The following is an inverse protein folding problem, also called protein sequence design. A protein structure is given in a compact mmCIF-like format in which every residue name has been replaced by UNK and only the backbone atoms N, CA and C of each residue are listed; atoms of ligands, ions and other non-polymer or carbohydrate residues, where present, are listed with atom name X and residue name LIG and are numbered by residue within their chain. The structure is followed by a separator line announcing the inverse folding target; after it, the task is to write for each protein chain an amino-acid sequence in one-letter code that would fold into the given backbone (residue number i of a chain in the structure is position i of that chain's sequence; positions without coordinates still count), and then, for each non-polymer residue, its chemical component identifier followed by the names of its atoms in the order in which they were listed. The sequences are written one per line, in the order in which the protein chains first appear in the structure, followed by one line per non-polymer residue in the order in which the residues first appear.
data_IF_374066464796
#
_entry.id   IF_374066464796
#
_cell.length_a   1.000
_cell.length_b   1.000
_cell.length_c   1.000
_cell.angle_alpha   90.00
_cell.angle_beta   90.00
_cell.angle_gamma   90.00
#
_symmetry.space_group_name_H-M   'P 1'
#
loop_
_entity.id
_entity.type
_entity.pdbx_description
1 polymer ?
#
# COMPACT_ATOMS: atom_id res chain seq x y z
N UNK A 1 29.23 9.55 -23.50
CA UNK A 1 28.87 8.28 -23.07
C UNK A 1 28.13 7.86 -24.93
N UNK A 2 28.44 6.32 -25.42
CA UNK A 2 28.10 6.65 -26.54
C UNK A 2 26.39 5.94 -26.65
N UNK A 3 25.70 6.26 -27.45
CA UNK A 3 24.07 5.72 -27.15
C UNK A 3 24.09 4.54 -26.91
N UNK A 4 24.97 3.22 -27.65
CA UNK A 4 24.81 2.08 -26.84
C UNK A 4 25.06 1.86 -25.66
N UNK A 5 26.10 2.47 -24.90
CA UNK A 5 25.86 2.61 -23.68
C UNK A 5 24.54 2.94 -22.46
N UNK A 6 24.18 3.62 -23.18
CA UNK A 6 22.85 4.26 -22.61
C UNK A 6 21.96 3.22 -22.75
N UNK A 7 21.29 2.62 -23.60
CA UNK A 7 20.57 1.68 -24.12
C UNK A 7 20.70 0.37 -22.80
N UNK A 8 21.97 -0.34 -23.39
CA UNK A 8 22.24 -1.32 -22.31
C UNK A 8 21.84 -0.96 -21.21
N UNK A 9 22.08 0.26 -20.60
CA UNK A 9 22.06 0.65 -19.26
C UNK A 9 20.22 0.66 -18.96
N UNK A 10 19.59 1.44 -19.95
CA UNK A 10 18.07 1.35 -19.67
C UNK A 10 17.44 -0.10 -19.64
N UNK A 11 17.48 -0.78 -20.38
CA UNK A 11 17.57 -2.39 -20.68
C UNK A 11 17.37 -2.95 -19.04
N UNK A 12 18.71 -3.21 -18.36
CA UNK A 12 19.27 -3.82 -17.16
C UNK A 12 18.31 -3.20 -15.88
N UNK A 13 17.83 -1.88 -16.00
CA UNK A 13 17.02 -0.88 -15.33
C UNK A 13 15.66 -1.46 -15.87
N UNK A 14 15.20 -1.40 -16.71
CA UNK A 14 14.00 -2.05 -16.99
C UNK A 14 13.60 -3.42 -16.60
N UNK A 15 14.42 -4.33 -17.25
CA UNK A 15 14.36 -5.35 -16.51
C UNK A 15 13.98 -5.71 -14.64
N UNK A 16 14.72 -5.25 -13.74
CA UNK A 16 14.72 -5.06 -12.61
C UNK A 16 13.92 -4.45 -12.01
N UNK A 17 12.84 -3.03 -12.60
CA UNK A 17 12.02 -2.87 -12.07
C UNK A 17 10.88 -3.67 -12.44
N UNK A 18 10.59 -4.03 -13.71
CA UNK A 18 9.28 -5.17 -13.91
C UNK A 18 9.66 -6.30 -13.10
N UNK A 19 10.73 -6.93 -12.60
CA UNK A 19 10.84 -7.80 -11.66
C UNK A 19 10.22 -7.55 -10.63
N UNK A 20 10.85 -6.17 -10.30
CA UNK A 20 10.38 -5.55 -8.64
C UNK A 20 8.34 -5.38 -8.78
N UNK A 21 8.38 -4.59 -9.62
CA UNK A 21 6.72 -4.66 -9.80
C UNK A 21 6.10 -5.90 -9.86
N UNK A 22 6.53 -6.64 -10.24
CA UNK A 22 5.67 -7.87 -10.61
C UNK A 22 5.64 -8.75 -9.14
N UNK A 23 6.84 -8.37 -8.35
CA UNK A 23 6.43 -9.31 -6.80
C UNK A 23 6.81 -8.21 -5.45
N UNK A 24 6.01 -7.08 -5.68
CA UNK A 24 5.87 -5.77 -4.60
C UNK A 24 4.25 -6.15 -4.32
N UNK A 25 4.05 -6.15 -3.00
CA UNK A 25 3.07 -6.71 -2.03
C UNK A 25 2.10 -5.56 -2.53
N UNK A 26 0.83 -5.29 -2.94
CA UNK A 26 -0.12 -4.86 -2.63
C UNK A 26 -0.36 -3.94 -1.58
N UNK A 27 -1.03 -2.72 -1.58
CA UNK A 27 -1.54 -1.99 -0.17
C UNK A 27 -2.08 -2.74 0.01
N UNK A 28 -3.10 -3.40 0.24
CA UNK A 28 -4.42 -4.17 0.36
C UNK A 28 -3.52 -5.86 1.04
N UNK A 29 -2.64 -6.16 0.62
CA UNK A 29 -2.12 -7.26 0.92
C UNK A 29 -1.12 -6.76 2.45
N UNK A 30 -0.65 -5.58 2.40
CA UNK A 30 0.28 -4.58 3.42
C UNK A 30 -0.44 -4.50 4.61
N UNK A 31 -2.12 -4.12 4.43
CA UNK A 31 -2.87 -3.93 5.52
C UNK A 31 -3.49 -5.49 5.75
N UNK A 32 -3.95 -6.04 5.17
CA UNK A 32 -4.43 -7.54 5.62
C UNK A 32 -3.15 -8.30 6.36
N UNK A 33 -1.97 -8.41 6.25
CA UNK A 33 -1.01 -8.64 6.80
C UNK A 33 -0.42 -7.62 8.05
N UNK A 34 -1.18 -6.59 8.18
CA UNK A 34 -0.70 -5.72 9.43
C UNK A 34 -2.05 -6.02 10.46
N UNK A 35 -3.87 -5.88 9.99
CA UNK A 35 -4.58 -6.43 10.45
C UNK A 35 -4.50 -8.01 11.48
N UNK A 36 -3.83 -8.75 10.66
CA UNK A 36 -3.74 -9.80 11.16
C UNK A 36 -2.27 -10.36 12.20
N UNK A 37 -1.44 -9.11 12.21
CA UNK A 37 -0.63 -9.39 13.18
C UNK A 37 -1.20 -8.69 14.56
N UNK A 38 -1.93 -7.71 14.51
CA UNK A 38 -2.48 -7.06 15.44
C UNK A 38 -3.80 -7.69 16.30
N UNK A 39 -4.40 -8.04 15.37
CA UNK A 39 -5.86 -8.74 15.53
C UNK A 39 -5.38 -9.62 16.30
N UNK A 40 -4.51 -10.55 15.99
CA UNK A 40 -4.16 -12.06 16.94
C UNK A 40 -3.43 -12.05 18.23
N UNK A 41 -2.81 -10.66 18.29
CA UNK A 41 -2.47 -9.76 19.38
C UNK A 41 -3.05 -9.67 20.67
N UNK A 42 -3.86 -8.72 19.87
CA UNK A 42 -5.25 -8.06 20.86
C UNK A 42 -6.28 -8.90 21.22
N UNK A 43 -6.60 -9.68 20.04
CA UNK A 43 -8.22 -10.53 19.92
C UNK A 43 -7.92 -12.13 20.15
N UNK A 44 -6.92 -12.45 20.99
CA UNK A 44 -6.36 -14.15 20.69
C UNK A 44 -7.12 -14.90 20.34
N UNK A 45 -8.54 -14.64 21.16
CA UNK A 45 -9.55 -15.72 21.30
C UNK A 45 -10.83 -15.70 20.30
N UNK A 46 -10.72 -14.73 19.36
CA UNK A 46 -11.22 -14.80 18.22
C UNK A 46 -11.00 -15.01 16.97
N UNK A 47 -11.75 -16.16 16.36
CA UNK A 47 -11.55 -16.77 15.19
C UNK A 47 -10.97 -15.62 13.86
N UNK A 48 -10.21 -15.69 13.62
CA UNK A 48 -9.49 -14.85 12.25
C UNK A 48 -9.88 -15.10 10.66
N UNK A 49 -11.37 -15.35 10.60
CA UNK A 49 -12.07 -15.78 9.41
C UNK A 49 -11.50 -14.68 8.25
N UNK A 50 -11.65 -15.20 7.10
CA UNK A 50 -11.65 -14.64 6.04
C UNK A 50 -12.43 -13.04 5.74
N UNK A 51 -13.56 -13.37 6.09
CA UNK A 51 -14.93 -12.62 6.20
C UNK A 51 -14.41 -11.29 7.09
N UNK A 52 -14.14 -11.70 8.38
CA UNK A 52 -13.81 -10.93 9.11
C UNK A 52 -12.69 -10.05 8.59
N UNK A 53 -11.65 -10.31 8.43
CA UNK A 53 -10.58 -9.90 7.15
C UNK A 53 -11.19 -8.91 6.58
N UNK A 54 -11.89 -8.89 5.98
CA UNK A 54 -12.28 -8.30 4.90
C UNK A 54 -13.36 -7.06 5.28
N UNK A 55 -13.83 -7.69 6.16
CA UNK A 55 -14.72 -6.33 7.21
C UNK A 55 -13.67 -5.48 7.92
N UNK A 56 -12.72 -5.58 8.49
CA UNK A 56 -11.58 -5.11 9.36
C UNK A 56 -10.70 -4.31 8.38
N UNK A 57 -10.70 -4.62 7.29
CA UNK A 57 -9.84 -3.81 5.88
C UNK A 57 -10.75 -2.71 5.69
N UNK A 58 -12.25 -3.08 5.25
CA UNK A 58 -13.46 -1.96 4.89
C UNK A 58 -13.12 -0.86 6.45
N UNK A 59 -13.30 -1.49 7.16
CA UNK A 59 -13.36 -0.73 8.56
C UNK A 59 -12.24 0.70 8.49
N UNK A 60 -10.81 -0.11 8.77
CA UNK A 60 -9.47 0.29 8.27
C UNK A 60 -9.53 1.18 7.37
N UNK A 61 -9.68 1.24 6.00
CA UNK A 61 -10.28 1.83 5.10
C UNK A 61 -11.18 3.38 5.01
N UNK A 62 -12.35 2.97 5.47
CA UNK A 62 -12.81 4.10 6.14
C UNK A 62 -12.61 5.03 7.45
N UNK A 63 -11.98 4.28 8.44
CA UNK A 63 -11.39 5.12 9.44
C UNK A 63 -10.39 5.82 8.78
N UNK A 64 -9.48 5.37 7.89
CA UNK A 64 -7.96 6.20 7.49
C UNK A 64 -8.86 7.00 6.82
N UNK A 65 -9.75 6.93 6.18
CA UNK A 65 -10.43 8.03 4.72
C UNK A 65 -10.89 8.90 6.22
N UNK A 66 -11.68 8.83 7.06
CA UNK A 66 -12.18 9.75 7.76
C UNK A 66 -11.32 10.33 8.70
N UNK A 67 -10.17 10.27 8.89
CA UNK A 67 -8.95 10.44 9.77
C UNK A 67 -8.81 12.35 9.12
N UNK A 68 -9.01 12.17 7.92
CA UNK A 68 -8.79 13.53 6.75
C UNK A 68 -10.11 13.94 6.48
N UNK A 69 -11.43 13.61 7.09
CA UNK A 69 -13.02 13.83 6.17
C UNK A 69 -13.87 14.20 7.92
N UNK A 70 -14.10 15.50 7.81
CA UNK A 70 -15.06 16.14 9.68
C UNK A 70 -16.33 14.96 8.95
N UNK A 71 -16.54 13.99 9.16
CA UNK A 71 -17.75 12.94 8.78
C UNK A 71 -17.96 12.23 9.82
N UNK A 72 -18.84 12.14 10.49
CA UNK A 72 -18.92 10.96 11.79
C UNK A 72 -19.70 10.00 10.65
N UNK A 73 -18.66 8.85 11.17
CA UNK A 73 -18.90 7.56 11.23
C UNK A 73 -19.98 6.63 11.16
N UNK A 74 -21.15 6.87 10.82
CA UNK A 74 -22.62 6.15 11.22
C UNK A 74 -22.77 4.91 10.25
N UNK A 75 -21.55 4.67 9.22
CA UNK A 75 -20.92 3.70 8.71
C UNK A 75 -21.46 1.97 9.19
N UNK A 76 -22.26 1.22 8.65
CA UNK A 76 -22.39 0.06 9.02
C UNK A 76 -20.91 -0.82 9.10
N UNK A 77 -21.23 -1.66 10.11
CA UNK A 77 -19.35 -2.37 11.03
C UNK A 77 -19.99 -3.62 10.92
N UNK A 78 -19.89 -4.15 9.78
CA UNK A 78 -20.04 -5.78 9.66
C UNK A 78 -19.49 -6.85 10.52
N UNK A 79 -18.40 -6.17 11.04
CA UNK A 79 -17.11 -6.73 12.18
C UNK A 79 -18.08 -7.50 13.53
N UNK A 80 -19.00 -6.37 13.55
CA UNK A 80 -19.28 -6.11 14.90
C UNK A 80 -20.38 -7.82 15.16
N UNK A 81 -20.89 -8.13 14.20
CA UNK A 81 -21.48 -9.32 14.31
C UNK A 81 -20.42 -10.68 14.04
N UNK A 82 -19.34 -10.62 14.13
CA UNK A 82 -18.61 -11.76 13.73
C UNK A 82 -17.48 -12.18 15.23
N UNK A 83 -17.49 -10.47 16.13
CA UNK A 83 -16.65 -10.46 17.58
C UNK A 83 -17.75 -10.57 18.44
N UNK A 84 -17.63 -11.00 19.55
CA UNK A 84 -18.24 -11.02 20.94
C UNK A 84 -18.32 -9.34 21.54
N UNK A 85 -19.43 -8.91 21.89
CA UNK A 85 -19.44 -7.40 22.36
C UNK A 85 -18.33 -7.04 23.31
N UNK A 86 -17.42 -7.91 24.38
CA UNK A 86 -16.78 -7.80 25.33
C UNK A 86 -15.60 -7.79 24.60
N UNK A 87 -15.18 -7.65 23.45
CA UNK A 87 -13.89 -7.97 22.74
C UNK A 87 -14.07 -6.37 21.23
N UNK A 88 -15.06 -5.92 21.69
CA UNK A 88 -15.44 -4.85 20.57
C UNK A 88 -14.33 -3.47 20.70
N UNK A 89 -14.50 -3.38 21.83
CA UNK A 89 -13.35 -2.17 22.29
C UNK A 89 -11.45 -2.73 21.55
N UNK A 90 -10.99 -3.50 21.80
CA UNK A 90 -10.34 -4.09 21.39
C UNK A 90 -9.66 -4.26 19.79
N UNK A 91 -11.16 -4.45 19.16
CA UNK A 91 -11.46 -5.05 18.00
C UNK A 91 -11.48 -2.89 17.54
N UNK A 92 -11.56 -2.01 17.62
CA UNK A 92 -11.80 -0.61 17.59
C UNK A 92 -10.12 -0.26 17.47
N UNK A 93 -9.65 -0.50 18.66
CA UNK A 93 -8.03 -1.00 18.57
C UNK A 93 -7.46 -0.93 17.70
N UNK A 94 -7.98 -2.34 17.11
CA UNK A 94 -6.69 -2.87 15.99
C UNK A 94 -7.25 -1.46 14.52
N UNK A 95 -8.40 -1.68 14.42
CA UNK A 95 -8.81 -0.65 13.08
C UNK A 95 -8.04 1.15 13.40
N UNK A 96 -8.15 1.27 14.67
CA UNK A 96 -7.92 2.80 14.86
C UNK A 96 -6.08 2.65 14.41
N UNK A 97 -5.26 1.48 15.09
CA UNK A 97 -3.97 1.63 14.75
C UNK A 97 -3.73 1.60 13.68
N UNK A 98 -4.37 0.55 12.51
CA UNK A 98 -4.25 -0.05 11.41
C UNK A 98 -4.32 1.16 10.57
N UNK A 99 -5.41 2.24 10.51
CA UNK A 99 -5.81 3.85 9.96
C UNK A 99 -5.06 4.34 10.33
N UNK A 100 -4.42 4.92 10.84
CA UNK A 100 -2.90 5.40 11.60
C UNK A 100 -1.99 5.48 10.67
N UNK A 101 -1.89 4.49 10.58
CA UNK A 101 -0.08 3.95 9.68
C UNK A 101 -0.71 3.66 8.27
N UNK A 102 -1.58 3.42 7.93
CA UNK A 102 -2.36 2.42 6.98
C UNK A 102 -1.78 2.97 5.40
N UNK A 103 -0.99 4.58 5.13
CA UNK A 103 -0.35 4.86 4.20
C UNK A 103 1.35 4.83 4.53
N UNK A 104 1.73 4.65 5.86
CA UNK A 104 3.23 4.62 6.60
C UNK A 104 3.22 3.39 6.15
N UNK A 105 2.47 2.30 6.52
CA UNK A 105 2.59 0.91 6.86
C UNK A 105 3.14 0.39 5.31
N UNK A 106 2.65 1.00 4.46
CA UNK A 106 3.01 0.58 2.74
C UNK A 106 3.82 1.29 2.23
N UNK A 107 4.58 2.39 2.67
CA UNK A 107 6.11 3.24 2.36
C UNK A 107 6.94 2.38 2.78
N UNK A 108 6.92 2.22 4.60
CA UNK A 108 7.72 1.00 4.57
C UNK A 108 7.65 -0.35 3.97
N UNK A 109 6.78 -0.74 3.90
CA UNK A 109 6.82 -2.01 2.66
C UNK A 109 7.74 -1.78 1.62
N UNK A 110 7.52 -0.99 0.87
CA UNK A 110 8.16 -0.36 -0.46
C UNK A 110 9.38 -0.12 -0.18
N UNK A 111 9.61 0.98 0.66
CA UNK A 111 11.28 0.80 1.05
C UNK A 111 12.08 -0.12 1.42
N UNK A 112 11.25 -1.12 2.43
CA UNK A 112 12.17 -2.24 2.00
C UNK A 112 11.90 -3.26 1.31
N UNK A 113 10.98 -3.79 0.23
CA UNK A 113 11.57 -3.78 -0.87
C UNK A 113 12.37 -3.48 -1.62
N UNK A 114 11.66 -1.88 -2.33
CA UNK A 114 13.00 -1.39 -2.77
C UNK A 114 14.06 -1.35 -2.94
N UNK A 115 14.81 -1.21 -0.90
CA UNK A 115 15.81 -0.78 -1.08
C UNK A 115 17.19 -1.70 -1.49
N UNK A 116 17.40 -3.26 -1.16
CA UNK A 116 18.22 -3.99 -2.56
C UNK A 116 18.69 -3.18 -3.34
N UNK A 117 20.34 -3.11 -3.42
CA UNK A 117 20.84 -2.72 -4.17
C UNK A 117 21.36 -3.82 -5.00
N UNK A 118 20.82 -4.44 -6.27
CA UNK A 118 21.42 -5.10 -7.46
C UNK A 118 22.93 -5.04 -7.57
N UNK A 119 24.02 -5.75 -7.32
CA UNK A 119 24.98 -6.04 -7.09
C UNK A 119 25.73 -5.83 -8.55
N UNK A 120 25.28 -5.81 -9.85
CA UNK A 120 25.41 -5.46 -10.85
C UNK A 120 25.22 -4.38 -11.49
N UNK A 121 24.45 -3.68 -11.06
CA UNK A 121 24.21 -2.55 -11.63
C UNK A 121 25.08 -1.21 -11.71
N UNK A 122 25.38 -0.72 -12.88
CA UNK A 122 25.89 0.29 -13.42
C UNK A 122 25.30 2.02 -12.78
N UNK A 123 25.88 2.74 -12.40
CA UNK A 123 25.51 4.35 -11.75
C UNK A 123 23.94 3.27 -10.77
N UNK A 124 24.03 2.79 -10.09
CA UNK A 124 22.94 2.21 -9.09
C UNK A 124 22.46 3.71 -8.34
N UNK A 125 23.60 4.48 -8.13
CA UNK A 125 23.37 5.73 -6.83
C UNK A 125 21.80 6.57 -7.82
N UNK A 126 22.11 6.51 -9.15
CA UNK A 126 21.23 7.31 -9.61
C UNK A 126 20.29 6.61 -10.06
N UNK A 127 20.10 5.42 -10.16
CA UNK A 127 18.96 4.22 -10.15
C UNK A 127 17.67 3.56 -8.57
N UNK A 128 18.69 4.04 -7.88
CA UNK A 128 18.16 4.22 -6.71
C UNK A 128 17.63 5.71 -5.68
N UNK A 129 18.06 6.88 -6.36
CA UNK A 129 17.76 8.28 -6.22
C UNK A 129 16.43 8.48 -6.93
N UNK A 130 16.09 7.82 -8.77
CA UNK A 130 15.18 7.96 -8.77
C UNK A 130 13.99 6.92 -8.45
N UNK A 131 14.30 6.06 -8.10
CA UNK A 131 13.23 5.04 -7.36
C UNK A 131 12.71 5.55 -6.21
N UNK A 132 13.25 6.46 -5.14
CA UNK A 132 12.72 7.30 -4.19
C UNK A 132 11.60 7.72 -4.78
N UNK A 133 12.23 8.85 -5.87
CA UNK A 133 11.26 9.83 -6.32
C UNK A 133 9.68 9.28 -6.66
N UNK A 134 10.28 8.19 -7.36
CA UNK A 134 9.11 7.50 -7.88
C UNK A 134 8.05 7.09 -7.28
N UNK A 135 8.91 6.17 -6.08
CA UNK A 135 7.56 5.64 -4.66
C UNK A 135 7.60 6.18 -3.93
N UNK A 136 8.05 8.16 -3.83
CA UNK A 136 7.40 9.10 -2.90
C UNK A 136 6.24 9.68 -3.55
N UNK A 137 6.55 9.98 -5.04
CA UNK A 137 5.22 10.14 -5.38
C UNK A 137 4.14 9.23 -5.71
N UNK A 138 4.27 7.99 -5.83
CA UNK A 138 3.18 6.92 -5.48
C UNK A 138 2.24 6.57 -4.35
N UNK A 139 3.31 6.82 -3.40
CA UNK A 139 2.63 7.20 -1.95
C UNK A 139 1.62 8.10 -1.80
N UNK A 140 2.16 9.40 -2.25
CA UNK A 140 1.74 10.35 -2.48
C UNK A 140 0.34 10.67 -3.03
N UNK A 141 0.17 10.26 -4.43
CA UNK A 141 -0.93 10.05 -4.48
C UNK A 141 -1.99 9.02 -4.17
N UNK A 142 -1.53 7.77 -3.49
CA UNK A 142 -2.43 6.91 -2.62
C UNK A 142 -3.02 7.76 -1.10
N UNK A 143 -1.93 8.36 -0.87
CA UNK A 143 -2.36 9.52 0.26
C UNK A 143 -3.60 10.09 -0.33
N UNK A 144 -3.40 11.09 -1.32
CA UNK A 144 -4.08 11.94 -2.04
C UNK A 144 -5.72 11.16 -2.10
N UNK A 145 -5.66 10.23 -2.62
CA UNK A 145 -6.90 9.04 -3.08
C UNK A 145 -7.66 9.17 -1.78
N UNK A 146 -7.33 8.77 -0.63
CA UNK A 146 -7.60 8.80 0.77
C UNK A 146 -8.17 9.90 1.20
N UNK A 147 -7.84 10.96 1.07
CA UNK A 147 -8.29 12.50 1.11
C UNK A 147 -8.90 12.68 0.55
N UNK A 148 -9.50 12.55 -0.64
CA UNK A 148 -10.80 12.80 -1.49
C UNK A 148 -12.25 12.44 -0.25
N UNK A 149 -12.12 11.56 -0.03
CA UNK A 149 -13.31 11.53 1.19
C UNK A 149 -14.55 10.67 0.22
N UNK A 150 -13.82 10.15 -0.60
CA UNK A 150 -14.97 9.20 -1.57
C UNK A 150 -15.77 8.19 -1.07
N UNK A 151 -17.36 8.10 -1.11
CA UNK A 151 -17.84 6.69 -0.09
C UNK A 151 -17.65 5.53 -0.14
N UNK A 152 -17.37 4.45 0.39
CA UNK A 152 -16.25 3.78 0.93
C UNK A 152 -16.32 3.02 -0.58
N UNK A 153 -17.59 1.67 -1.32
CA UNK A 153 -17.04 1.22 -2.05
C UNK A 153 -16.52 1.89 -3.06
N UNK A 154 -16.48 3.05 -3.73
CA UNK A 154 -16.03 3.63 -4.57
C UNK A 154 -14.95 4.58 -4.15
N UNK A 155 -14.37 4.46 -3.11
CA UNK A 155 -12.40 4.50 -2.43
C UNK A 155 -12.07 3.39 -2.67
N UNK A 156 -12.42 1.89 -2.20
CA UNK A 156 -11.59 0.78 -2.48
C UNK A 156 -11.57 0.72 -3.97
N UNK A 157 -12.75 0.80 -4.72
CA UNK A 157 -12.54 0.56 -6.15
C UNK A 157 -11.57 1.69 -6.97
N UNK A 158 -11.44 2.83 -6.40
CA UNK A 158 -10.25 3.83 -7.07
C UNK A 158 -8.77 3.20 -6.65
N UNK A 159 -8.88 2.85 -5.35
CA UNK A 159 -7.59 2.45 -4.56
C UNK A 159 -6.78 1.03 -5.45
N UNK A 160 -7.98 0.19 -5.75
CA UNK A 160 -7.53 -0.97 -6.34
C UNK A 160 -7.16 -0.88 -8.18
N UNK A 161 -7.73 0.15 -8.40
CA UNK A 161 -7.74 0.72 -10.31
C UNK A 161 -6.35 1.18 -10.33
N UNK A 162 -6.34 2.30 -9.06
CA UNK A 162 -4.41 2.94 -9.27
C UNK A 162 -3.48 1.71 -8.78
N UNK A 163 -3.55 0.99 -8.14
CA UNK A 163 -3.05 -0.10 -7.46
C UNK A 163 -2.21 -1.01 -9.14
N UNK A 164 -3.45 -1.30 -10.12
CA UNK A 164 -3.36 -2.35 -10.69
C UNK A 164 -2.38 -1.12 -11.74
N UNK A 165 -3.44 -0.16 -12.25
CA UNK A 165 -2.23 0.26 -13.35
C UNK A 165 -0.79 0.53 -13.15
N UNK A 166 -0.52 1.03 -11.36
CA UNK A 166 0.97 1.11 -11.06
C UNK A 166 1.84 -0.37 -11.39
N UNK A 167 1.00 -1.74 -10.80
CA UNK A 167 1.73 -2.78 -11.40
C UNK A 167 1.87 -3.13 -12.76
N UNK A 168 0.99 -2.80 -13.66
CA UNK A 168 1.16 -2.71 -15.28
C UNK A 168 1.63 -1.44 -15.91
N UNK A 169 2.27 -0.76 -15.28
CA UNK A 169 3.25 0.80 -15.64
C UNK A 169 4.32 -0.25 -16.14
N UNK A 170 4.92 -0.04 -17.61
CA UNK A 170 6.39 -0.17 -17.94
C UNK A 170 6.97 0.60 -17.31
N UNK A 171 8.17 -0.13 -16.69
CA UNK A 171 9.36 0.16 -16.38
C UNK A 171 10.58 1.31 -16.89
N UNK A 172 10.10 1.56 -18.68
CA UNK A 172 10.51 2.54 -19.36
C UNK A 172 10.16 3.87 -18.72
N UNK A 173 8.64 3.89 -18.42
CA UNK A 173 7.81 5.08 -18.09
C UNK A 173 8.44 5.42 -16.71
N UNK A 174 8.44 4.37 -16.08
CA UNK A 174 9.07 4.71 -14.13
C UNK A 174 10.43 5.73 -14.35
N UNK A 175 10.94 4.58 -15.64
CA UNK A 175 12.65 5.32 -15.71
C UNK A 175 13.10 6.47 -16.68
N UNK A 176 11.53 6.73 -17.29
CA UNK A 176 11.42 8.07 -18.22
C UNK A 176 12.47 9.65 -18.08
N UNK A 177 13.48 9.88 -18.30
CA UNK A 177 14.19 11.20 -18.01
C UNK A 177 13.64 12.42 -18.69
N UNK A 178 13.34 12.90 -17.97
CA UNK A 178 13.08 14.44 -18.33
C UNK A 178 14.02 15.29 -18.60
N UNK A 179 14.62 15.39 -20.09
CA UNK A 179 16.35 15.71 -20.73
C UNK A 179 15.50 17.63 -20.33
#
# INVERSE_FOLDING_TARGET
MSNETLDARMTQWGEIVEERLATQMSLQAVIEEQIAVEFQFLVPEVAFTPELLSALYQASVMRASGLFAETEADAEQPWREQVPESQHESVEIVIESVSVRFITAYDDALRRHWSRRPADLVDSTLYVQRLRDVLFDHVMDLQALLEQGHAGDALQGYIQAYQQAWSEQAASLLLAWQQ
#
